data_IF_434709716765
#
_entry.id   IF_434709716765
#
_cell.length_a   1.000
_cell.length_b   1.000
_cell.length_c   1.000
_cell.angle_alpha   90.00
_cell.angle_beta   90.00
_cell.angle_gamma   90.00
#
_symmetry.space_group_name_H-M   'P 1'
#
loop_
_entity.id
_entity.type
_entity.pdbx_description
1 polymer ?
#
# COMPACT_ATOMS: atom_id res chain seq x y z
N UNK A 1 -10.86 9.89 -1.83
CA UNK A 1 -11.63 10.94 -2.93
C UNK A 1 -10.52 11.79 -3.23
N UNK A 2 -9.20 12.07 -3.91
CA UNK A 2 -8.61 12.97 -3.77
C UNK A 2 -9.87 14.15 -4.87
N UNK A 3 -8.86 15.61 -4.04
CA UNK A 3 -9.58 16.28 -4.83
C UNK A 3 -11.33 16.45 -4.96
N UNK A 4 -11.98 15.74 -4.19
CA UNK A 4 -13.45 15.74 -3.25
C UNK A 4 -14.48 15.50 -4.16
N UNK A 5 -15.97 15.55 -4.29
CA UNK A 5 -16.66 15.00 -5.05
C UNK A 5 -17.44 16.13 -5.40
N UNK A 6 -17.70 16.21 -6.99
CA UNK A 6 -17.57 14.82 -7.86
C UNK A 6 -15.74 14.59 -8.19
N UNK A 7 -15.63 13.40 -8.54
CA UNK A 7 -14.07 13.17 -8.65
C UNK A 7 -13.02 14.11 -9.62
N UNK A 8 -12.78 14.55 -9.23
CA UNK A 8 -11.60 15.66 -10.42
C UNK A 8 -9.91 15.90 -10.61
N UNK A 9 -9.31 15.49 -9.48
CA UNK A 9 -8.02 14.88 -9.45
C UNK A 9 -7.53 14.14 -10.46
N UNK A 10 -6.37 14.09 -11.09
CA UNK A 10 -6.01 13.88 -11.83
C UNK A 10 -5.07 12.72 -11.59
N UNK A 11 -5.36 11.15 -12.04
CA UNK A 11 -4.92 10.16 -12.23
C UNK A 11 -3.15 10.22 -12.27
N UNK A 12 -2.76 10.99 -13.42
CA UNK A 12 -1.35 10.87 -13.95
C UNK A 12 -0.72 12.69 -13.98
N UNK A 13 -1.46 13.43 -13.35
CA UNK A 13 -0.49 15.07 -13.82
C UNK A 13 -1.00 15.52 -12.26
N UNK A 14 -0.15 15.49 -11.18
CA UNK A 14 -0.09 16.30 -10.40
C UNK A 14 1.02 16.13 -9.28
N UNK A 15 1.06 17.05 -8.98
CA UNK A 15 2.46 17.58 -8.05
C UNK A 15 2.26 16.72 -6.42
N UNK A 16 3.19 17.37 -6.17
CA UNK A 16 3.37 17.16 -4.29
C UNK A 16 2.31 17.12 -3.27
N UNK A 17 1.68 17.98 -3.45
CA UNK A 17 0.19 18.38 -2.84
C UNK A 17 -0.42 17.24 -2.95
N UNK A 18 -0.85 16.88 -3.97
CA UNK A 18 -1.71 15.91 -4.85
C UNK A 18 -1.50 14.65 -4.03
N UNK A 19 -0.18 14.13 -4.45
CA UNK A 19 0.50 13.22 -3.30
C UNK A 19 -0.18 13.02 -2.10
N UNK A 20 0.31 14.72 -1.70
CA UNK A 20 0.42 13.75 0.22
C UNK A 20 -0.93 14.07 0.25
N UNK A 21 -2.35 15.23 -0.44
CA UNK A 21 -3.84 14.72 -0.05
C UNK A 21 -3.95 13.17 -0.19
N UNK A 22 -3.42 12.34 -1.44
CA UNK A 22 -4.09 11.14 -1.54
C UNK A 22 -3.67 10.70 -0.34
N UNK A 23 -2.24 10.61 -0.24
CA UNK A 23 -1.87 9.84 1.01
C UNK A 23 -2.44 9.57 2.26
N UNK A 24 -2.76 11.09 2.89
CA UNK A 24 -3.63 11.48 3.92
C UNK A 24 -4.72 10.71 3.63
N UNK A 25 -5.43 11.07 2.75
CA UNK A 25 -6.87 10.47 2.96
C UNK A 25 -6.95 8.52 2.88
N UNK A 26 -5.84 8.54 2.13
CA UNK A 26 -6.38 7.29 2.69
C UNK A 26 -5.80 6.39 3.64
N UNK A 27 -5.07 7.02 4.98
CA UNK A 27 -4.77 6.86 6.06
C UNK A 27 -5.56 7.01 6.99
N UNK A 28 -7.06 8.14 6.59
CA UNK A 28 -8.22 7.88 6.96
C UNK A 28 -9.02 6.23 7.30
N UNK A 29 -8.63 5.29 6.38
CA UNK A 29 -9.20 4.00 6.51
C UNK A 29 -8.59 3.42 8.15
N UNK A 30 -7.36 3.63 8.59
CA UNK A 30 -7.53 3.38 9.97
C UNK A 30 -8.42 3.71 11.17
N UNK A 31 -8.71 4.83 10.94
CA UNK A 31 -9.80 5.60 12.00
C UNK A 31 -11.14 5.16 11.66
N UNK A 32 -11.81 4.92 10.61
CA UNK A 32 -13.15 4.54 9.75
C UNK A 32 -13.00 3.37 10.39
N UNK A 33 -12.08 2.17 10.01
CA UNK A 33 -12.24 0.58 11.00
C UNK A 33 -12.33 1.03 12.23
N UNK A 34 -11.87 1.47 12.59
CA UNK A 34 -11.29 1.81 14.52
C UNK A 34 -12.48 1.94 14.93
N UNK A 35 -13.22 3.24 14.61
CA UNK A 35 -14.27 3.19 14.49
C UNK A 35 -15.53 2.67 14.53
N UNK A 36 -15.72 1.69 12.93
CA UNK A 36 -16.88 1.10 13.41
C UNK A 36 -16.39 -0.05 13.83
N UNK A 37 -15.21 -0.79 14.35
CA UNK A 37 -15.17 -1.97 14.76
C UNK A 37 -15.55 -1.53 16.57
N UNK A 38 -14.93 -0.62 16.65
CA UNK A 38 -15.79 -0.14 18.17
C UNK A 38 -17.13 0.04 18.50
N UNK A 39 -18.17 0.32 17.34
CA UNK A 39 -19.34 0.07 17.31
C UNK A 39 -20.05 -1.32 17.50
N UNK A 40 -19.06 -2.15 16.59
CA UNK A 40 -19.51 -3.46 16.77
C UNK A 40 -19.43 -4.40 17.64
N UNK A 41 -17.89 -3.90 18.47
CA UNK A 41 -17.56 -4.05 19.70
C UNK A 41 -18.34 -4.11 20.91
N UNK A 42 -19.47 -3.12 20.75
CA UNK A 42 -20.36 -3.36 21.39
C UNK A 42 -21.44 -4.08 21.75
N UNK A 43 -22.08 -5.01 20.91
CA UNK A 43 -22.87 -5.85 20.41
C UNK A 43 -22.07 -6.99 20.25
N UNK A 44 -20.85 -7.20 19.50
CA UNK A 44 -20.33 -8.45 19.32
C UNK A 44 -18.90 -8.47 19.78
N UNK A 45 -18.52 -8.60 20.90
CA UNK A 45 -17.11 -8.55 21.73
C UNK A 45 -15.93 -9.92 21.37
N UNK A 46 -17.43 -10.56 20.95
CA UNK A 46 -15.64 -11.85 20.83
C UNK A 46 -15.69 -11.54 19.16
N UNK A 47 -16.11 -10.82 18.06
CA UNK A 47 -16.20 -10.48 17.09
C UNK A 47 -16.16 -11.56 16.32
N UNK A 48 -17.52 -12.79 16.11
CA UNK A 48 -18.22 -13.37 15.49
C UNK A 48 -18.77 -12.87 14.11
N UNK A 49 -18.59 -11.25 14.15
CA UNK A 49 -19.35 -10.98 12.82
C UNK A 49 -18.06 -10.02 12.33
N UNK A 50 -17.60 -10.29 10.72
CA UNK A 50 -16.31 -9.81 10.41
C UNK A 50 -17.34 -8.36 9.86
N UNK A 51 -16.34 -7.10 9.24
CA UNK A 51 -16.27 -5.95 8.58
C UNK A 51 -15.20 -6.85 7.33
N UNK A 52 -16.29 -5.98 6.66
CA UNK A 52 -16.05 -6.06 5.32
C UNK A 52 -15.80 -4.87 5.02
N UNK A 53 -14.40 -5.00 4.36
CA UNK A 53 -13.96 -4.01 3.54
C UNK A 53 -14.20 -3.62 1.74
N UNK A 54 -15.79 -3.86 1.33
CA UNK A 54 -15.80 -4.53 -0.37
C UNK A 54 -15.91 -3.72 -1.09
N UNK A 55 -15.76 -2.41 -0.61
CA UNK A 55 -14.79 -1.31 -1.77
C UNK A 55 -13.86 -0.33 -1.22
N UNK A 56 -12.73 -0.27 -2.24
CA UNK A 56 -11.93 1.02 -1.00
C UNK A 56 -11.05 1.17 -2.92
N UNK A 57 -9.97 2.33 -2.56
CA UNK A 57 -9.16 2.41 -3.31
C UNK A 57 -9.35 3.86 -3.85
N UNK A 58 -8.05 4.06 -4.84
CA UNK A 58 -8.54 5.64 -5.42
C UNK A 58 -9.51 5.47 -6.73
N UNK A 59 -10.47 7.18 -6.59
CA UNK A 59 -11.02 7.68 -7.60
C UNK A 59 -10.62 9.13 -8.14
N UNK A 60 -10.50 8.67 -9.29
CA UNK A 60 -9.91 10.35 -10.19
C UNK A 60 -11.14 10.97 -10.95
N UNK A 61 -10.20 11.72 -11.41
CA UNK A 61 -11.10 12.03 -13.30
C UNK A 61 -11.31 10.88 -13.81
N UNK A 62 -12.10 10.81 -14.72
CA UNK A 62 -11.69 9.56 -15.76
C UNK A 62 -10.56 10.51 -17.10
N UNK A 63 -10.08 9.11 -17.74
CA UNK A 63 -8.88 9.49 -18.60
C UNK A 63 -10.09 10.22 -19.86
N UNK A 64 -8.70 11.56 -20.30
CA UNK A 64 -9.02 11.89 -21.41
C UNK A 64 -9.80 11.57 -22.53
N UNK A 65 -11.22 11.99 -23.11
CA UNK A 65 -12.09 11.18 -23.88
C UNK A 65 -12.73 9.65 -23.88
N UNK A 66 -12.74 9.50 -22.65
CA UNK A 66 -13.42 8.17 -22.21
C UNK A 66 -14.08 8.79 -21.66
N UNK A 67 -16.12 7.90 -22.06
CA UNK A 67 -17.25 8.14 -21.53
C UNK A 67 -16.92 8.01 -20.03
N UNK A 68 -17.59 8.91 -18.96
CA UNK A 68 -16.87 9.42 -17.50
C UNK A 68 -18.02 7.76 -17.41
N UNK A 69 -18.70 7.69 -17.51
CA UNK A 69 -19.40 6.11 -16.67
C UNK A 69 -18.69 5.13 -16.83
N UNK A 70 -17.91 4.67 -17.45
CA UNK A 70 -16.60 3.52 -17.42
C UNK A 70 -15.79 3.75 -16.23
N UNK A 71 -15.32 4.74 -15.88
CA UNK A 71 -14.35 5.11 -14.60
C UNK A 71 -13.39 4.85 -14.94
N UNK A 72 -12.86 4.60 -16.26
CA UNK A 72 -11.31 4.72 -16.57
C UNK A 72 -10.70 5.61 -15.79
N UNK A 73 -9.59 5.16 -15.75
CA UNK A 73 -8.75 6.17 -15.19
C UNK A 73 -6.72 5.36 -15.14
N UNK A 74 -6.27 5.88 -14.98
CA UNK A 74 -4.99 5.34 -15.26
C UNK A 74 -4.21 5.29 -13.33
N UNK A 75 -3.56 4.45 -13.54
CA UNK A 75 -2.56 3.79 -12.40
C UNK A 75 -0.96 3.93 -12.11
N UNK A 76 -0.56 4.99 -10.78
CA UNK A 76 0.44 5.23 -10.93
C UNK A 76 1.30 4.36 -10.02
N UNK A 77 2.63 4.95 -9.76
CA UNK A 77 3.44 5.08 -8.36
C UNK A 77 2.17 5.50 -6.93
N UNK A 78 1.74 6.67 -7.06
CA UNK A 78 0.79 7.01 -6.16
C UNK A 78 -0.41 5.93 -5.59
N UNK A 79 -0.96 5.14 -6.59
CA UNK A 79 -1.74 4.28 -6.87
C UNK A 79 -0.52 2.20 -5.46
N UNK A 80 -0.01 2.52 -6.29
CA UNK A 80 1.07 1.96 -5.66
C UNK A 80 1.02 1.69 -3.59
N UNK A 81 1.49 2.57 -3.33
CA UNK A 81 1.63 3.37 -2.10
C UNK A 81 0.00 3.21 -1.02
N UNK A 82 -1.16 3.60 -1.81
CA UNK A 82 -2.28 3.78 -1.54
C UNK A 82 -2.67 2.60 -1.03
N UNK A 83 -2.27 1.49 -1.94
CA UNK A 83 -2.63 0.18 -1.88
C UNK A 83 -1.63 -0.63 -0.67
N UNK A 84 -0.38 -0.54 -0.74
CA UNK A 84 0.47 -0.74 0.17
C UNK A 84 0.03 -0.31 1.76
N UNK A 85 -0.41 1.06 1.86
CA UNK A 85 -0.75 1.82 2.89
C UNK A 85 -2.40 0.63 3.81
N UNK A 86 -3.07 0.69 2.90
CA UNK A 86 -4.28 0.25 3.05
C UNK A 86 -4.03 -1.44 3.47
N UNK A 87 -3.42 -2.22 3.20
CA UNK A 87 -2.82 -3.49 3.37
C UNK A 87 -2.19 -3.65 4.83
N UNK A 88 -1.16 -2.73 4.75
CA UNK A 88 -0.78 -2.40 6.45
C UNK A 88 -1.70 -2.25 7.42
N UNK A 89 -2.78 -1.50 7.10
CA UNK A 89 -3.77 -0.97 7.73
C UNK A 89 -4.94 -2.59 8.40
N UNK A 90 -5.23 -2.96 7.10
CA UNK A 90 -5.92 -4.34 6.85
C UNK A 90 -5.41 -5.26 7.76
N UNK A 91 -4.19 -5.48 7.96
CA UNK A 91 -3.41 -6.22 8.30
C UNK A 91 -3.25 -5.98 10.11
N UNK A 92 -3.23 -4.65 10.32
CA UNK A 92 -3.53 -4.36 11.61
C UNK A 92 -4.94 -4.77 12.36
N UNK A 93 -5.70 -4.07 11.54
CA UNK A 93 -7.23 -4.84 11.90
C UNK A 93 -7.72 -6.34 11.91
N UNK A 94 -6.96 -7.12 11.39
CA UNK A 94 -6.97 -8.22 10.79
C UNK A 94 -8.13 -9.20 12.09
N UNK A 95 -8.25 -9.12 13.36
CA UNK A 95 -9.15 -9.67 14.25
C UNK A 95 -10.69 -9.30 13.89
N UNK A 96 -10.56 -8.27 13.15
CA UNK A 96 -12.04 -8.02 13.27
C UNK A 96 -12.35 -7.89 11.29
N UNK A 97 -11.24 -6.81 10.67
CA UNK A 97 -11.45 -6.88 9.04
C UNK A 97 -11.00 -8.48 8.54
N UNK A 98 -12.01 -9.34 7.71
CA UNK A 98 -11.69 -10.37 7.37
C UNK A 98 -11.93 -10.09 5.68
N UNK A 99 -12.22 -9.72 5.05
CA UNK A 99 -12.76 -9.22 3.75
C UNK A 99 -12.13 -8.24 3.59
N UNK A 100 -11.48 -7.89 2.13
CA UNK A 100 -11.44 -6.87 1.28
C UNK A 100 -11.92 -7.02 0.03
N UNK A 101 -12.33 -5.87 -0.60
CA UNK A 101 -12.40 -6.02 -2.50
C UNK A 101 -11.88 -4.31 -2.97
N UNK A 102 -10.79 -4.48 -3.55
CA UNK A 102 -10.69 -3.21 -4.50
C UNK A 102 -11.68 -2.88 -5.45
N UNK A 103 -11.68 -1.30 -5.32
CA UNK A 103 -12.62 -1.10 -6.39
C UNK A 103 -11.90 -0.46 -7.74
N UNK A 104 -11.55 -1.45 -8.75
CA UNK A 104 -12.03 -2.24 -9.63
C UNK A 104 -10.62 -3.74 -9.61
N UNK A 105 -11.50 -4.38 -10.62
CA UNK A 105 -10.35 -5.56 -10.69
C UNK A 105 -9.30 -5.12 -12.16
N UNK A 106 -10.35 -5.02 -13.06
CA UNK A 106 -9.64 -4.85 -14.69
C UNK A 106 -10.70 -3.64 -14.85
N UNK A 107 -9.55 -2.47 -15.88
CA UNK A 107 -10.13 -0.87 -16.45
C UNK A 107 -10.74 -0.36 -15.33
N UNK A 108 -11.24 -0.34 -14.64
CA UNK A 108 -12.00 0.51 -13.75
C UNK A 108 -11.59 0.92 -12.24
N UNK A 109 -11.64 2.38 -12.16
CA UNK A 109 -10.93 2.68 -11.13
C UNK A 109 -9.26 1.95 -10.66
N UNK A 110 -9.21 1.60 -9.74
CA UNK A 110 -8.21 1.58 -8.85
C UNK A 110 -7.41 -0.05 -9.69
N UNK A 111 -7.74 0.04 -10.78
CA UNK A 111 -7.71 -1.48 -11.27
C UNK A 111 -5.88 -2.30 -11.45
N UNK A 112 -6.12 -3.72 -11.53
CA UNK A 112 -5.04 -4.65 -11.62
C UNK A 112 -4.20 -4.23 -12.57
N UNK A 113 -5.69 -4.64 -13.93
CA UNK A 113 -4.67 -5.02 -15.16
C UNK A 113 -5.53 -3.37 -16.04
N UNK A 114 -5.15 -3.70 -17.02
CA UNK A 114 -5.55 -2.15 -17.79
C UNK A 114 -5.70 -3.07 -19.44
N UNK A 115 -6.43 -3.43 -20.16
CA UNK A 115 -6.70 -4.07 -21.31
C UNK A 115 -6.69 -2.60 -22.54
N UNK A 116 -6.37 -3.14 -23.85
CA UNK A 116 -6.86 -2.10 -25.08
C UNK A 116 -6.87 -3.38 -26.24
N UNK A 117 -7.87 -3.67 -26.70
CA UNK A 117 -7.85 -4.91 -27.62
C UNK A 117 -6.92 -6.18 -27.05
N UNK A 118 -6.44 -6.61 -27.83
CA UNK A 118 -5.64 -7.77 -27.41
C UNK A 118 -4.36 -7.17 -26.36
N UNK A 119 -4.00 -6.00 -25.99
CA UNK A 119 -3.02 -5.41 -25.55
C UNK A 119 -3.27 -5.62 -23.99
N UNK A 120 -2.63 -5.94 -23.07
CA UNK A 120 -2.59 -6.19 -21.55
C UNK A 120 -1.34 -5.27 -20.92
N UNK A 121 -1.58 -4.60 -20.15
CA UNK A 121 -0.40 -3.95 -19.05
C UNK A 121 -0.85 -4.16 -17.60
N UNK A 122 0.20 -4.64 -16.86
CA UNK A 122 0.09 -5.29 -15.12
C UNK A 122 -0.02 -3.52 -14.62
N UNK A 123 -0.65 -3.04 -13.54
CA UNK A 123 0.03 -1.60 -12.94
C UNK A 123 0.18 -1.87 -11.97
N UNK A 124 1.24 -0.32 -11.39
CA UNK A 124 1.79 -0.38 -10.24
C UNK A 124 0.76 -1.14 -8.93
N UNK A 125 -0.70 -1.50 -8.75
CA UNK A 125 -1.54 -1.37 -7.84
C UNK A 125 -1.10 -3.30 -8.19
N UNK A 126 -1.03 -3.81 -9.50
CA UNK A 126 -1.16 -5.31 -9.08
C UNK A 126 -0.10 -5.71 -8.37
N UNK A 127 1.24 -4.90 -8.96
CA UNK A 127 2.52 -5.41 -8.78
C UNK A 127 2.30 -5.30 -6.51
N UNK A 128 1.86 -4.62 -5.87
CA UNK A 128 2.03 -4.67 -4.81
C UNK A 128 1.04 -6.10 -4.43
N UNK A 129 -0.04 -6.12 -4.98
CA UNK A 129 -0.83 -6.97 -4.60
C UNK A 129 0.11 -8.21 -4.95
N UNK A 130 0.47 -8.60 -5.61
CA UNK A 130 1.63 -9.77 -5.89
C UNK A 130 2.74 -9.80 -4.89
N UNK A 131 3.21 -8.67 -4.54
CA UNK A 131 4.08 -8.81 -3.00
C UNK A 131 3.92 -9.06 -1.79
N UNK A 132 2.46 -8.75 -1.58
CA UNK A 132 1.73 -9.18 -0.95
C UNK A 132 0.86 -10.51 -0.31
N UNK A 133 0.99 -11.05 -1.45
CA UNK A 133 0.57 -12.57 -1.65
C UNK A 133 1.17 -13.58 -0.24
N UNK A 134 2.11 -13.61 0.00
CA UNK A 134 2.69 -14.44 1.02
C UNK A 134 1.85 -13.75 2.20
N UNK A 135 1.25 -12.20 2.67
CA UNK A 135 0.27 -12.33 4.06
C UNK A 135 -0.68 -13.55 3.83
N UNK A 136 -0.99 -13.61 2.84
CA UNK A 136 -2.37 -14.53 2.63
C UNK A 136 -2.26 -15.70 3.52
N UNK A 137 -3.13 -15.67 4.43
CA UNK A 137 -3.62 -16.73 5.61
C UNK A 137 -2.64 -16.78 6.74
N UNK A 138 -1.46 -15.58 6.96
CA UNK A 138 -0.76 -15.68 7.77
C UNK A 138 -0.94 -15.21 9.38
N UNK A 139 -0.42 -15.01 10.27
CA UNK A 139 -0.57 -14.67 11.44
C UNK A 139 0.05 -13.22 11.57
N UNK A 140 -0.41 -12.38 12.14
CA UNK A 140 -0.05 -10.99 12.25
C UNK A 140 0.65 -11.17 13.54
N UNK A 141 2.20 -10.39 13.14
CA UNK A 141 2.69 -9.83 14.45
C UNK A 141 2.59 -8.56 14.73
N UNK A 142 2.44 -8.38 15.62
CA UNK A 142 3.01 -6.77 16.56
C UNK A 142 3.92 -6.26 15.62
N UNK A 143 3.44 -4.72 15.31
CA UNK A 143 4.92 -4.22 14.64
C UNK A 143 4.74 -2.70 15.63
N UNK A 144 5.93 -2.25 16.13
CA UNK A 144 6.15 -0.92 16.48
C UNK A 144 7.23 0.18 15.48
N UNK A 145 7.08 1.24 15.06
CA UNK A 145 8.02 1.87 14.38
C UNK A 145 7.77 3.31 14.43
N UNK A 146 9.14 3.37 15.27
CA UNK A 146 9.20 4.75 15.18
C UNK A 146 9.39 5.97 13.55
N UNK A 147 8.34 6.08 13.10
CA UNK A 147 8.63 7.02 11.72
C UNK A 147 8.14 8.27 12.47
N UNK A 148 9.64 8.58 10.87
CA UNK A 148 9.50 10.20 10.97
C UNK A 148 8.09 10.88 10.34
N UNK A 149 7.70 11.99 10.56
CA UNK A 149 7.06 12.96 9.93
C UNK A 149 7.32 13.13 8.56
N UNK A 150 6.10 13.47 7.91
CA UNK A 150 5.52 13.81 6.44
C UNK A 150 5.08 14.75 6.39
N UNK A 151 5.13 16.11 5.91
CA UNK A 151 4.70 17.32 5.47
C UNK A 151 4.59 17.84 4.08
N UNK A 152 3.52 18.18 3.77
CA UNK A 152 2.79 19.30 2.76
C UNK A 152 1.94 19.89 2.72
N UNK A 153 1.95 21.31 2.64
CA UNK A 153 0.93 22.02 3.23
C UNK A 153 0.53 21.53 4.33
N UNK A 154 -1.15 21.70 4.38
CA UNK A 154 -1.78 20.90 5.05
C UNK A 154 -1.75 19.81 5.94
N UNK A 155 -0.81 19.06 4.78
CA UNK A 155 -0.73 17.76 5.28
C UNK A 155 0.35 17.00 5.93
N UNK A 156 -0.15 16.52 7.22
CA UNK A 156 1.01 16.03 7.95
C UNK A 156 0.78 14.47 8.09
N UNK A 157 1.31 13.45 7.99
CA UNK A 157 1.15 11.87 8.36
C UNK A 157 2.67 10.95 8.47
N UNK A 158 2.64 10.08 9.47
CA UNK A 158 3.62 9.06 9.77
C UNK A 158 4.69 9.00 8.22
N UNK A 159 5.82 9.39 7.59
CA UNK A 159 6.81 8.82 6.50
C UNK A 159 6.04 7.31 6.25
N UNK A 160 6.51 6.49 7.33
CA UNK A 160 6.15 4.81 7.32
C UNK A 160 5.17 4.59 7.67
N UNK A 161 4.30 3.33 6.57
CA UNK A 161 3.39 2.16 6.75
C UNK A 161 4.06 0.85 6.70
N UNK A 162 3.84 0.28 8.05
CA UNK A 162 4.42 -1.26 7.84
C UNK A 162 3.39 -2.22 8.65
N UNK A 163 3.41 -2.87 8.46
CA UNK A 163 2.67 -4.39 9.36
C UNK A 163 3.83 -5.94 8.78
N UNK A 164 3.59 -6.52 9.66
CA UNK A 164 4.59 -7.89 9.66
C UNK A 164 3.79 -9.03 9.67
N UNK A 165 3.72 -9.96 9.18
CA UNK A 165 3.19 -11.42 9.12
C UNK A 165 4.16 -12.50 9.21
N UNK A 166 3.43 -13.39 10.03
CA UNK A 166 4.42 -14.72 10.36
C UNK A 166 3.44 -15.96 9.23
N UNK A 167 4.47 -16.15 7.99
CA UNK A 167 3.51 -17.32 6.93
C UNK A 167 3.40 -18.57 7.69
N UNK A 168 2.49 -19.17 7.14
CA UNK A 168 1.96 -21.11 7.50
C UNK A 168 3.57 -21.61 7.12
N UNK A 169 4.62 -20.83 5.95
CA UNK A 169 5.77 -21.22 6.31
C UNK A 169 6.51 -21.11 6.88
N UNK A 170 6.41 -20.58 7.84
CA UNK A 170 6.99 -20.28 9.22
C UNK A 170 7.91 -18.77 8.91
N UNK A 171 8.33 -18.32 7.97
CA UNK A 171 9.06 -17.07 7.23
C UNK A 171 8.02 -15.80 8.15
N UNK A 172 9.18 -14.78 8.45
CA UNK A 172 8.51 -13.63 8.96
C UNK A 172 8.75 -12.88 7.89
N UNK A 173 7.57 -12.24 7.16
CA UNK A 173 7.63 -11.09 6.28
C UNK A 173 7.62 -9.76 6.48
N UNK A 174 7.66 -8.49 6.82
CA UNK A 174 7.56 -7.26 6.88
C UNK A 174 7.46 -6.42 5.77
N UNK A 175 6.64 -5.96 5.65
CA UNK A 175 6.07 -4.60 4.61
C UNK A 175 6.47 -3.61 5.09
N UNK A 176 7.29 -2.41 4.39
CA UNK A 176 7.32 -1.18 4.86
C UNK A 176 7.06 -0.06 3.36
N UNK A 177 6.31 0.71 3.54
CA UNK A 177 6.00 2.16 2.67
C UNK A 177 6.58 3.39 3.06
N UNK A 178 7.53 4.29 2.15
CA UNK A 178 7.76 5.31 2.80
C UNK A 178 6.62 6.11 1.50
N UNK A 179 6.53 7.16 2.64
CA UNK A 179 5.46 8.19 1.83
C UNK A 179 6.19 9.06 1.62
N UNK A 180 7.56 9.56 1.83
CA UNK A 180 7.71 10.74 1.43
C UNK A 180 8.68 10.36 0.31
N UNK A 181 8.24 11.69 -0.90
CA UNK A 181 8.58 11.54 -2.04
C UNK A 181 10.09 12.06 -2.29
N UNK A 182 10.83 12.68 -1.34
CA UNK A 182 11.67 13.37 -1.82
C UNK A 182 13.01 12.64 -1.06
N UNK A 183 12.58 11.81 0.13
CA UNK A 183 13.66 11.71 0.85
C UNK A 183 14.01 9.97 1.56
N UNK A 184 15.08 9.48 1.50
CA UNK A 184 14.45 8.17 1.79
C UNK A 184 15.01 7.81 3.49
N UNK A 185 13.91 7.08 3.59
CA UNK A 185 13.74 6.41 5.12
C UNK A 185 14.44 5.51 5.97
N UNK A 186 15.17 5.62 7.04
CA UNK A 186 15.81 4.55 7.48
C UNK A 186 15.29 4.32 8.60
N UNK A 187 14.64 3.00 9.22
CA UNK A 187 14.02 2.57 10.11
C UNK A 187 14.99 1.26 10.95
N UNK A 188 14.87 1.28 12.53
CA UNK A 188 14.93 0.27 12.73
C UNK A 188 14.04 -0.92 13.37
N UNK A 189 13.97 -1.55 13.68
CA UNK A 189 13.43 -2.92 14.40
C UNK A 189 14.00 -4.18 15.41
N UNK A 190 13.71 -3.82 16.90
CA UNK A 190 14.11 -5.25 17.34
C UNK A 190 13.38 -6.27 17.39
N UNK A 191 13.96 -7.36 16.97
CA UNK A 191 12.97 -8.76 16.52
C UNK A 191 12.78 -9.48 17.81
N UNK A 192 12.08 -9.12 19.14
CA UNK A 192 12.33 -10.41 20.35
C UNK A 192 10.87 -11.26 19.80
N UNK A 193 11.69 -12.90 19.83
CA UNK A 193 10.77 -13.66 19.04
C UNK A 193 10.82 -14.74 17.99
N UNK A 194 11.72 -13.84 16.95
CA UNK A 194 11.88 -14.02 15.48
C UNK A 194 13.92 -14.31 15.40
N UNK A 195 13.97 -15.88 15.30
CA UNK A 195 15.16 -15.97 14.83
C UNK A 195 15.16 -15.84 13.31
N UNK A 196 15.81 -14.85 12.58
CA UNK A 196 16.26 -15.49 11.29
C UNK A 196 17.69 -14.79 10.95
N UNK A 197 18.62 -15.31 10.18
CA UNK A 197 19.99 -15.36 9.92
C UNK A 197 20.14 -14.43 8.59
N UNK A 198 19.05 -14.36 8.12
CA UNK A 198 18.81 -14.20 6.39
C UNK A 198 17.75 -13.13 6.23
N UNK A 199 18.13 -11.81 5.80
CA UNK A 199 16.85 -10.94 5.31
C UNK A 199 17.33 -10.78 3.79
N UNK A 200 16.33 -11.19 2.99
CA UNK A 200 15.96 -10.74 1.25
C UNK A 200 14.53 -9.41 1.29
N UNK A 201 14.73 -8.85 0.05
CA UNK A 201 13.47 -8.22 -0.08
C UNK A 201 13.46 -7.86 -1.79
N UNK A 202 12.23 -7.62 -2.00
CA UNK A 202 11.71 -6.96 -3.09
C UNK A 202 11.47 -5.59 -3.16
N UNK A 203 11.77 -4.24 -4.02
CA UNK A 203 11.43 -3.26 -3.85
C UNK A 203 10.45 -2.71 -5.21
N UNK A 204 9.43 -2.03 -5.20
CA UNK A 204 8.36 -1.46 -6.13
C UNK A 204 9.23 0.62 -5.54
N UNK A 205 9.48 0.94 -6.72
CA UNK A 205 9.87 2.38 -6.85
C UNK A 205 9.83 2.86 -8.04
N UNK A 206 9.85 3.95 -8.59
CA UNK A 206 10.41 4.61 -9.76
C UNK A 206 10.66 6.08 -9.37
N UNK A 207 11.41 6.76 -10.72
CA UNK A 207 12.13 8.15 -10.83
C UNK A 207 10.75 8.77 -10.08
N UNK A 208 9.43 9.17 -10.29
CA UNK A 208 8.60 10.14 -10.45
C UNK A 208 7.45 9.27 -9.72
N UNK A 209 6.83 10.21 -8.51
CA UNK A 209 5.23 9.82 -8.33
C UNK A 209 4.60 9.69 -9.17
N UNK A 210 4.32 10.06 -10.51
CA UNK A 210 3.39 9.66 -11.35
C UNK A 210 3.85 8.90 -12.37
N UNK A 211 5.46 8.04 -12.22
CA UNK A 211 5.62 7.23 -13.23
C UNK A 211 4.00 5.68 -13.08
N UNK A 212 3.91 5.00 -14.13
CA UNK A 212 3.32 4.09 -14.61
C UNK A 212 3.55 3.46 -15.67
N UNK A 213 2.75 2.21 -15.77
CA UNK A 213 3.16 1.92 -16.99
C UNK A 213 2.00 1.49 -17.93
N UNK A 214 2.65 1.59 -19.41
CA UNK A 214 1.62 1.53 -20.33
C UNK A 214 1.94 0.45 -21.53
N UNK A 215 0.69 0.35 -22.36
CA UNK A 215 0.95 -0.49 -23.51
C UNK A 215 2.26 -0.35 -24.18
N UNK A 216 3.04 0.74 -24.19
CA UNK A 216 4.20 0.50 -24.99
C UNK A 216 5.65 0.64 -24.32
N UNK A 217 5.41 0.78 -22.56
CA UNK A 217 6.68 0.96 -21.40
C UNK A 217 5.49 -0.19 -20.53
N UNK A 218 5.38 -1.09 -20.50
CA UNK A 218 4.59 -1.90 -19.57
C UNK A 218 5.12 -2.66 -18.30
N UNK A 219 6.78 -2.03 -17.88
CA UNK A 219 7.59 -2.22 -16.75
C UNK A 219 8.58 -1.07 -16.36
N UNK A 220 7.65 -0.23 -16.69
CA UNK A 220 8.22 1.47 -15.93
C UNK A 220 8.21 1.24 -14.74
N UNK A 221 7.67 0.55 -13.89
CA UNK A 221 7.00 0.52 -12.37
C UNK A 221 6.61 -0.98 -12.00
N UNK A 222 8.08 -1.69 -12.36
CA UNK A 222 7.93 -2.94 -11.50
C UNK A 222 8.92 -3.35 -10.33
N UNK A 223 8.74 -4.61 -9.80
CA UNK A 223 9.27 -5.03 -8.21
C UNK A 223 10.70 -5.25 -8.89
N UNK A 224 11.68 -4.90 -7.89
CA UNK A 224 12.94 -5.48 -7.94
C UNK A 224 14.06 -5.97 -6.75
N UNK A 225 14.79 -6.57 -7.08
CA UNK A 225 15.48 -6.58 -5.61
C UNK A 225 15.99 -6.17 -4.61
N UNK A 226 15.87 -5.89 -3.43
CA UNK A 226 15.87 -4.75 -2.57
C UNK A 226 17.23 -5.28 -1.51
N UNK A 227 18.31 -4.53 -1.53
CA UNK A 227 19.39 -4.71 -0.82
C UNK A 227 19.68 -3.52 0.41
N UNK A 228 18.75 -2.91 0.72
CA UNK A 228 18.79 -1.94 1.67
C UNK A 228 18.40 -2.45 3.03
N UNK A 229 18.35 -3.19 3.14
CA UNK A 229 18.03 -4.20 4.51
C UNK A 229 19.22 -4.72 5.04
N UNK A 230 19.89 -4.65 6.24
CA UNK A 230 20.36 -5.30 6.95
C UNK A 230 20.01 -6.21 8.67
N UNK A 231 20.48 -7.58 8.94
CA UNK A 231 20.11 -8.02 10.03
C UNK A 231 21.26 -8.02 10.61
N UNK A 232 21.62 -7.50 12.08
CA UNK A 232 22.52 -7.38 12.85
C UNK A 232 22.55 -7.87 14.06
N UNK A 233 22.69 -8.81 15.10
CA UNK A 233 22.35 -8.88 16.49
C UNK A 233 20.92 -9.02 17.24
N UNK A 234 20.24 -8.91 16.08
CA UNK A 234 18.13 -9.55 17.01
C UNK A 234 17.85 -7.91 16.20
N UNK A 235 18.82 -6.91 15.53
CA UNK A 235 18.22 -5.39 14.78
C UNK A 235 17.92 -5.73 13.71
N UNK A 236 17.08 -5.22 12.91
CA UNK A 236 16.44 -5.07 11.60
C UNK A 236 17.02 -3.30 10.99
N UNK A 237 17.89 -3.53 9.99
CA UNK A 237 17.73 -1.96 9.81
C UNK A 237 17.43 -2.06 8.61
N UNK A 238 16.58 -0.81 7.88
CA UNK A 238 16.38 -0.56 6.80
C UNK A 238 16.17 0.66 6.55
N UNK A 239 17.00 0.44 5.03
CA UNK A 239 16.86 2.63 4.63
C UNK A 239 15.81 1.85 3.57
N UNK A 240 14.84 2.74 3.59
CA UNK A 240 13.58 2.90 2.24
C UNK A 240 13.90 3.85 1.58
N UNK A 241 13.97 3.58 0.10
CA UNK A 241 14.18 4.84 -0.94
C UNK A 241 12.88 5.54 -0.69
N UNK A 242 13.08 7.03 -0.99
CA UNK A 242 11.93 7.80 -1.68
C UNK A 242 10.57 6.95 -2.12
N UNK A 243 9.12 7.25 -1.27
CA UNK A 243 8.16 6.87 -2.85
C UNK A 243 8.38 5.10 -2.96
N UNK A 244 8.65 4.29 -2.19
CA UNK A 244 8.74 3.37 -2.17
C UNK A 244 7.60 2.19 -1.44
N UNK A 245 7.42 0.97 -1.62
CA UNK A 245 7.07 -0.12 -1.33
C UNK A 245 8.15 -1.26 -1.09
N UNK A 246 8.21 -1.86 -0.05
CA UNK A 246 9.47 -2.55 0.41
C UNK A 246 8.44 -4.01 0.99
N UNK A 247 9.03 -5.28 0.37
CA UNK A 247 8.51 -6.49 0.83
C UNK A 247 9.85 -7.32 1.47
N UNK A 248 9.97 -7.15 2.74
CA UNK A 248 11.18 -8.44 3.23
C UNK A 248 10.63 -9.57 3.73
N UNK A 249 11.54 -10.41 3.32
CA UNK A 249 11.41 -12.32 3.82
C UNK A 249 12.66 -12.26 5.27
N UNK A 250 12.15 -12.93 6.18
CA UNK A 250 13.56 -12.52 6.83
C UNK A 250 13.40 -14.65 7.17
N UNK A 251 14.24 -15.19 7.55
CA UNK A 251 14.86 -17.05 7.45
C UNK A 251 16.08 -17.10 8.10
#
# INVERSE_FOLDING_TARGET
>A
IPGGWPPRASATVFDERGWAETLSETLRMDELITKHSAIMDKVDPKKTMWLAVDEWGTWYAGDPGTNPGFLRQQNTLRDALVTAINLNIFAKHADRVKMTAIAQMVNVLQAMILTNGSKMVLTPTYHVFAMYKPYMNGTVLPIDIKSPWYSKDQWTMPSVSASAVRGKDGVVRIALSNLDPNKPTTVSATLPGVTAQTVTGQVLTAPTMTALNTFDAPNAVAPTAFNGARLSGGTLSVTLPPMSVVMLELK
#
